data_IF_315697884447
#
_entry.id   IF_315697884447
#
_cell.length_a   1.000
_cell.length_b   1.000
_cell.length_c   1.000
_cell.angle_alpha   90.00
_cell.angle_beta   90.00
_cell.angle_gamma   90.00
#
_symmetry.space_group_name_H-M   'P 1'
#
loop_
_entity.id
_entity.type
_entity.pdbx_description
1 polymer ?
#
# COMPACT_ATOMS: atom_id res chain seq x y z
N UNK A 1 -22.40 -31.42 29.06
CA UNK A 1 -21.22 -31.45 28.25
C UNK A 1 -20.47 -30.75 27.51
N UNK A 2 -19.66 -30.20 27.91
CA UNK A 2 -18.70 -28.89 27.52
C UNK A 2 -19.40 -27.46 26.81
N UNK A 3 -19.40 -26.91 27.75
CA UNK A 3 -19.01 -25.20 27.84
C UNK A 3 -18.60 -24.74 26.49
N UNK A 4 -19.44 -23.60 26.98
CA UNK A 4 -19.07 -22.27 25.52
C UNK A 4 -18.15 -21.44 26.32
N UNK A 5 -17.12 -21.02 25.72
CA UNK A 5 -16.04 -20.37 25.91
C UNK A 5 -16.47 -18.78 25.65
N UNK A 6 -16.92 -18.23 27.06
CA UNK A 6 -16.92 -17.16 26.72
C UNK A 6 -15.81 -16.24 26.68
N UNK A 7 -15.52 -16.09 25.44
CA UNK A 7 -14.34 -14.39 25.49
C UNK A 7 -15.06 -12.97 25.81
N UNK A 8 -15.02 -13.11 27.17
CA UNK A 8 -15.43 -11.84 27.77
C UNK A 8 -14.15 -10.90 27.74
N UNK A 9 -14.50 -9.69 27.56
CA UNK A 9 -13.63 -8.45 27.24
C UNK A 9 -12.80 -8.44 26.09
N UNK A 10 -13.41 -7.87 25.09
CA UNK A 10 -12.91 -6.87 23.91
C UNK A 10 -14.61 -5.85 23.46
N UNK A 11 -14.06 -4.71 23.98
CA UNK A 11 -16.01 -4.12 23.33
C UNK A 11 -14.69 -3.22 22.41
N UNK A 12 -14.57 -3.85 21.15
CA UNK A 12 -14.45 -3.25 19.87
C UNK A 12 -15.58 -3.12 19.33
N UNK A 13 -16.31 -1.70 19.79
CA UNK A 13 -17.23 -1.18 18.84
C UNK A 13 -17.48 -1.96 17.01
N UNK A 14 -18.38 -2.63 17.08
CA UNK A 14 -19.06 -2.68 15.43
C UNK A 14 -19.33 -0.76 15.61
N UNK A 15 -18.38 -0.54 14.74
CA UNK A 15 -18.49 0.84 13.58
C UNK A 15 -19.07 0.21 12.46
N UNK A 16 -20.65 0.67 11.99
CA UNK A 16 -21.09 0.03 10.93
C UNK A 16 -20.08 0.12 9.37
N UNK A 17 -19.90 -0.75 8.83
CA UNK A 17 -19.40 -0.89 7.52
C UNK A 17 -20.13 -0.21 6.61
N UNK A 18 -20.42 0.99 6.48
CA UNK A 18 -20.85 2.10 5.84
C UNK A 18 -20.43 2.92 4.71
N UNK A 19 -19.02 2.69 4.93
CA UNK A 19 -18.18 4.19 4.13
C UNK A 19 -17.21 2.88 3.29
N UNK A 20 -18.07 1.76 2.66
CA UNK A 20 -17.61 1.23 1.35
C UNK A 20 -18.49 1.10 0.45
N UNK A 21 -18.24 3.07 -0.49
CA UNK A 21 -18.70 3.37 -1.35
C UNK A 21 -18.62 3.44 -2.61
N UNK A 22 -18.92 2.80 -2.87
CA UNK A 22 -18.30 2.30 -4.49
C UNK A 22 -17.06 1.22 -5.21
N UNK A 23 -18.07 -0.07 -5.35
CA UNK A 23 -17.50 -1.41 -5.65
C UNK A 23 -17.80 -1.04 -6.91
N UNK A 24 -17.29 -0.92 -8.13
CA UNK A 24 -17.25 -0.72 -9.62
C UNK A 24 -17.24 -2.15 -10.31
N UNK A 25 -18.19 -3.06 -10.84
CA UNK A 25 -18.35 -3.55 -11.88
C UNK A 25 -16.95 -4.69 -12.38
N UNK A 26 -16.03 -5.05 -11.51
CA UNK A 26 -14.75 -5.84 -11.67
C UNK A 26 -13.10 -6.00 -10.95
N UNK A 27 -13.68 -6.55 -9.79
CA UNK A 27 -12.46 -6.94 -8.50
C UNK A 27 -11.86 -5.66 -8.34
N UNK A 28 -12.35 -4.51 -7.97
CA UNK A 28 -11.49 -3.37 -7.18
C UNK A 28 -12.92 -3.11 -6.35
N UNK A 29 -12.12 -2.60 -5.39
CA UNK A 29 -12.48 -2.16 -4.21
C UNK A 29 -11.55 -0.25 -3.53
N UNK A 30 -12.62 0.91 -3.65
CA UNK A 30 -12.11 1.73 -2.60
C UNK A 30 -12.50 1.77 -1.51
N UNK A 31 -10.76 2.42 -0.48
CA UNK A 31 -10.91 2.60 0.99
C UNK A 31 -10.76 3.23 1.08
N UNK A 32 -11.54 4.24 2.17
CA UNK A 32 -11.29 5.67 2.99
C UNK A 32 -11.08 5.24 4.50
N UNK A 33 -10.57 5.77 5.37
CA UNK A 33 -10.54 5.63 6.62
C UNK A 33 -9.64 4.23 6.65
N UNK A 34 -8.47 4.36 6.09
CA UNK A 34 -7.68 3.12 5.86
C UNK A 34 -7.22 2.43 7.33
N UNK A 35 -6.77 3.11 8.66
CA UNK A 35 -7.04 3.01 9.57
C UNK A 35 -7.69 1.63 10.31
N UNK A 36 -8.73 1.80 10.36
CA UNK A 36 -10.29 1.36 10.62
C UNK A 36 -10.44 0.06 9.74
N UNK A 37 -10.04 0.10 8.47
CA UNK A 37 -10.83 -0.54 6.99
C UNK A 37 -9.86 -2.05 6.76
N UNK A 38 -8.81 -1.44 7.00
CA UNK A 38 -7.59 -2.53 6.68
C UNK A 38 -7.23 -3.41 8.03
N UNK A 39 -8.28 -3.29 8.99
CA UNK A 39 -8.12 -3.90 10.03
C UNK A 39 -9.44 -4.77 10.45
N UNK A 40 -10.48 -4.33 9.43
CA UNK A 40 -11.68 -4.87 9.58
C UNK A 40 -12.49 -6.44 8.82
N UNK A 41 -12.19 -7.17 9.88
CA UNK A 41 -12.54 -8.19 9.61
C UNK A 41 -13.47 -8.54 8.31
N UNK A 42 -14.62 -8.00 8.25
CA UNK A 42 -15.79 -7.84 7.14
C UNK A 42 -14.98 -7.29 6.00
N UNK A 43 -14.28 -6.08 5.94
CA UNK A 43 -13.17 -5.39 4.61
C UNK A 43 -12.37 -6.99 4.14
N UNK A 44 -11.66 -7.65 4.97
CA UNK A 44 -10.84 -8.73 4.74
C UNK A 44 -11.76 -10.06 3.79
N UNK A 45 -12.66 -10.47 4.43
CA UNK A 45 -13.74 -11.56 3.95
C UNK A 45 -14.25 -10.77 2.60
N UNK A 46 -14.67 -9.66 2.62
CA UNK A 46 -14.51 -9.20 1.38
C UNK A 46 -14.24 -9.06 0.17
N UNK A 47 -12.93 -8.65 0.29
CA UNK A 47 -11.61 -8.73 -0.48
C UNK A 47 -11.19 -10.61 -0.42
N UNK A 48 -11.84 -11.27 0.04
CA UNK A 48 -10.91 -12.59 -0.37
C UNK A 48 -12.46 -13.53 -1.17
N UNK A 49 -13.70 -13.69 -0.15
CA UNK A 49 -14.90 -14.28 -1.01
C UNK A 49 -15.03 -13.38 -2.29
N UNK A 50 -14.58 -12.35 -3.03
CA UNK A 50 -15.22 -11.39 -3.74
C UNK A 50 -14.12 -11.82 -4.96
N UNK A 51 -12.87 -11.94 -4.72
CA UNK A 51 -11.95 -12.30 -5.08
C UNK A 51 -11.22 -10.44 -5.67
N UNK A 52 -11.51 -9.77 -5.29
CA UNK A 52 -11.05 -8.43 -5.05
C UNK A 52 -9.02 -8.63 -5.67
N UNK A 53 -8.84 -7.48 -6.89
CA UNK A 53 -7.58 -7.89 -6.92
C UNK A 53 -6.70 -6.49 -7.04
N UNK A 54 -8.17 -5.28 -7.30
CA UNK A 54 -7.35 -3.81 -7.04
C UNK A 54 -7.69 -3.36 -6.11
N UNK A 55 -7.00 -2.69 -5.55
CA UNK A 55 -7.43 -1.85 -4.09
C UNK A 55 -7.10 -0.16 -4.62
N UNK A 56 -7.59 0.81 -4.41
CA UNK A 56 -7.38 1.88 -4.25
C UNK A 56 -7.93 2.50 -2.45
N UNK A 57 -6.61 3.64 -2.13
CA UNK A 57 -6.77 3.98 -1.16
C UNK A 57 -6.42 5.93 -1.32
N UNK A 58 -8.13 6.22 -0.84
CA UNK A 58 -8.34 8.00 -0.33
C UNK A 58 -7.94 8.32 0.74
N UNK A 59 -7.65 7.47 1.79
CA UNK A 59 -6.84 8.12 2.80
C UNK A 59 -5.55 8.19 3.35
N UNK A 60 -5.69 10.02 3.42
CA UNK A 60 -4.11 10.56 3.26
C UNK A 60 -3.54 10.43 4.93
N UNK A 61 -2.52 10.05 5.28
CA UNK A 61 -1.13 10.43 6.24
C UNK A 61 -2.56 9.34 7.51
N UNK A 62 -2.59 8.64 7.53
CA UNK A 62 -3.29 7.24 8.25
C UNK A 62 -1.51 6.11 8.47
N UNK A 63 -1.33 6.23 10.00
CA UNK A 63 -0.64 5.15 10.48
C UNK A 63 -0.86 4.13 10.65
N UNK A 64 -0.55 3.20 9.68
CA UNK A 64 -0.73 1.38 10.05
C UNK A 64 -0.04 0.56 10.68
N UNK A 65 -0.03 0.85 11.86
CA UNK A 65 1.07 0.12 13.14
C UNK A 65 1.11 -1.46 12.58
N UNK A 66 2.17 -2.24 12.47
CA UNK A 66 2.75 -3.20 12.42
C UNK A 66 2.16 -4.37 12.72
N UNK A 67 1.08 -4.18 13.90
CA UNK A 67 1.10 -5.28 14.87
C UNK A 67 -0.85 -5.46 14.28
N UNK A 68 -1.25 -6.89 14.08
CA UNK A 68 -1.96 -7.65 13.33
C UNK A 68 -2.92 -7.19 12.26
N UNK A 69 -2.23 -7.37 11.24
CA UNK A 69 -2.62 -6.69 9.91
C UNK A 69 -3.69 -8.34 9.13
N UNK A 70 -4.28 -8.11 8.23
CA UNK A 70 -4.85 -9.46 7.73
C UNK A 70 -3.79 -9.38 6.76
N UNK A 71 -3.26 -10.61 5.99
CA UNK A 71 -2.70 -10.65 4.61
C UNK A 71 -3.49 -10.69 3.01
N UNK A 72 -3.86 -9.86 2.35
CA UNK A 72 -4.50 -9.26 1.32
C UNK A 72 -4.16 -10.36 0.30
N UNK A 73 -3.70 -11.82 0.01
CA UNK A 73 -3.11 -12.26 -1.05
C UNK A 73 -3.74 -11.89 -2.54
N UNK A 74 -4.97 -11.80 -2.60
CA UNK A 74 -5.39 -11.60 -3.49
C UNK A 74 -5.63 -9.86 -4.41
N UNK A 75 -4.76 -9.24 -3.74
CA UNK A 75 -4.19 -7.66 -3.94
C UNK A 75 -3.61 -7.64 -4.99
N UNK A 76 -3.39 -7.64 -6.13
CA UNK A 76 -2.45 -7.43 -6.84
C UNK A 76 -2.00 -6.16 -7.39
N UNK A 77 -2.90 -4.73 -7.57
CA UNK A 77 -2.47 -3.53 -7.96
C UNK A 77 -3.16 -2.65 -6.63
N UNK A 78 -2.44 -1.44 -5.83
CA UNK A 78 -2.86 -0.99 -5.36
C UNK A 78 -2.64 1.05 -6.14
N UNK A 79 -3.30 1.70 -5.69
CA UNK A 79 -3.78 2.70 -6.30
C UNK A 79 -3.81 4.10 -4.86
N UNK A 80 -3.43 4.57 -4.98
CA UNK A 80 -3.25 5.60 -4.00
C UNK A 80 -3.76 7.01 -4.74
N UNK A 81 -4.76 7.58 -4.78
CA UNK A 81 -5.58 8.51 -5.29
C UNK A 81 -6.26 9.66 -4.26
N UNK A 82 -6.71 11.01 -4.71
CA UNK A 82 -7.44 12.36 -3.94
C UNK A 82 -6.29 12.38 -2.41
N UNK A 83 -5.13 11.87 -2.48
CA UNK A 83 -4.13 12.16 -1.40
C UNK A 83 -2.84 13.04 -1.77
N UNK A 84 -2.48 13.79 -1.53
CA UNK A 84 -0.96 14.45 -0.91
C UNK A 84 0.35 13.68 -0.51
N UNK A 85 -0.06 12.96 0.36
CA UNK A 85 0.88 11.89 1.20
C UNK A 85 0.31 10.72 1.60
N UNK A 86 0.99 9.66 0.98
CA UNK A 86 0.67 8.07 1.01
C UNK A 86 0.39 7.88 2.97
N UNK A 87 -0.44 6.79 3.22
CA UNK A 87 -0.12 6.59 4.70
C UNK A 87 1.27 5.98 5.03
N UNK A 88 1.60 5.73 6.37
CA UNK A 88 2.68 5.13 6.85
C UNK A 88 2.27 3.87 6.82
N UNK A 89 2.78 2.97 6.03
CA UNK A 89 2.25 1.33 6.57
C UNK A 89 3.87 0.44 6.77
N UNK A 90 4.51 0.66 8.06
CA UNK A 90 4.80 -0.65 8.35
C UNK A 90 5.52 -2.07 7.92
N UNK A 91 4.26 -2.71 7.49
CA UNK A 91 4.70 -3.88 7.27
C UNK A 91 4.04 -3.67 5.99
N UNK A 92 4.19 -3.11 5.25
CA UNK A 92 3.11 -3.52 3.57
C UNK A 92 3.73 -4.84 3.13
N UNK A 93 4.74 -5.22 2.73
CA UNK A 93 5.09 -6.20 1.72
C UNK A 93 4.64 -7.74 2.48
N UNK A 94 3.85 -7.55 3.87
CA UNK A 94 3.77 -8.73 4.78
C UNK A 94 1.95 -8.40 4.44
N UNK A 95 1.31 -7.44 4.51
CA UNK A 95 0.16 -7.21 4.14
C UNK A 95 -0.46 -6.97 3.24
N UNK A 96 0.36 -6.91 1.83
CA UNK A 96 0.24 -7.17 0.53
C UNK A 96 1.66 -8.32 0.20
N UNK A 97 1.23 -9.26 -0.18
CA UNK A 97 2.82 -10.25 -0.18
C UNK A 97 2.42 -10.63 -1.61
N UNK A 98 1.79 -10.40 -2.44
CA UNK A 98 1.07 -10.34 -3.44
C UNK A 98 1.04 -9.13 -5.09
N UNK A 99 1.59 -8.24 -4.37
CA UNK A 99 1.69 -7.17 -5.17
C UNK A 99 2.36 -6.61 -5.82
N UNK A 100 1.67 -6.56 -7.25
CA UNK A 100 2.68 -6.37 -8.59
C UNK A 100 2.37 -5.11 -8.90
N UNK A 101 1.90 -4.13 -9.05
CA UNK A 101 1.66 -2.97 -9.16
C UNK A 101 0.72 -1.50 -7.84
N UNK A 102 1.79 -1.07 -8.44
CA UNK A 102 1.60 0.20 -7.50
C UNK A 102 1.24 1.75 -8.36
N UNK A 103 0.19 2.44 -8.03
CA UNK A 103 0.28 3.80 -9.00
C UNK A 103 -0.26 4.54 -7.62
N UNK A 104 0.09 5.93 -8.62
CA UNK A 104 -0.29 7.10 -7.47
C UNK A 104 -0.99 8.07 -8.34
N UNK A 105 -1.94 8.85 -7.87
CA UNK A 105 -2.74 9.78 -8.95
C UNK A 105 -1.56 11.05 -8.92
N UNK A 106 -2.24 12.15 -9.37
CA UNK A 106 -1.06 13.32 -9.85
C UNK A 106 -0.46 13.97 -8.66
N UNK A 107 -1.78 13.76 -7.78
CA UNK A 107 -1.66 15.06 -6.39
C UNK A 107 -0.86 14.09 -5.24
N UNK A 108 -0.15 12.80 -5.34
CA UNK A 108 0.91 12.21 -4.60
C UNK A 108 2.29 12.83 -4.67
N UNK A 109 2.71 13.32 -3.82
CA UNK A 109 3.98 14.40 -3.51
C UNK A 109 4.48 13.64 -2.65
N UNK A 110 4.67 12.83 -1.48
CA UNK A 110 5.17 12.43 -0.86
C UNK A 110 5.08 10.81 -0.22
N UNK A 111 5.95 10.23 -0.54
CA UNK A 111 5.81 9.04 0.26
C UNK A 111 6.21 8.43 1.56
N UNK A 112 5.49 8.11 2.27
CA UNK A 112 5.79 7.45 3.70
C UNK A 112 5.58 6.48 4.00
N UNK A 113 5.32 5.49 3.26
CA UNK A 113 4.96 4.54 3.34
C UNK A 113 6.69 3.55 2.13
N UNK A 114 6.85 2.55 3.86
CA UNK A 114 7.75 1.54 2.91
C UNK A 114 7.72 0.59 2.50
N UNK A 115 7.63 0.46 1.25
CA UNK A 115 7.38 -0.62 0.02
C UNK A 115 8.21 -2.06 0.18
N UNK A 116 9.64 -1.79 0.65
CA UNK A 116 10.87 -2.86 1.34
C UNK A 116 10.14 -4.14 0.89
N UNK A 117 11.05 -4.75 -0.14
CA UNK A 117 10.79 -6.19 -0.05
C UNK A 117 9.34 -7.00 -1.10
N UNK A 118 8.44 -5.65 -1.70
CA UNK A 118 7.79 -5.97 -2.44
C UNK A 118 8.13 -6.54 -3.45
N UNK A 119 6.90 -7.49 -4.30
CA UNK A 119 7.07 -8.17 -5.06
C UNK A 119 7.04 -7.12 -6.82
N UNK A 120 6.54 -5.97 -6.66
CA UNK A 120 6.56 -4.80 -7.97
C UNK A 120 7.14 -5.41 -9.09
N UNK A 121 6.58 -5.00 -10.32
CA UNK A 121 7.24 -5.23 -11.41
C UNK A 121 7.37 -4.09 -12.23
N UNK A 122 6.12 -3.30 -11.76
CA UNK A 122 6.54 -1.78 -12.46
C UNK A 122 6.19 -0.36 -10.93
N UNK A 123 6.71 0.21 -10.78
CA UNK A 123 6.34 1.69 -10.04
C UNK A 123 6.24 2.65 -10.94
N UNK A 124 4.95 3.65 -11.30
CA UNK A 124 4.85 4.47 -11.92
C UNK A 124 4.71 5.63 -10.52
N UNK A 125 5.78 6.71 -10.82
CA UNK A 125 5.97 8.03 -9.89
C UNK A 125 6.04 9.09 -10.32
N UNK A 126 4.82 9.17 -10.87
CA UNK A 126 5.13 10.15 -12.15
C UNK A 126 5.08 11.54 -11.49
N UNK A 127 4.65 12.20 -10.04
CA UNK A 127 4.97 13.06 -9.95
C UNK A 127 5.50 12.73 -8.37
N UNK A 128 6.00 12.11 -8.15
CA UNK A 128 6.67 12.31 -6.78
C UNK A 128 7.93 13.03 -6.47
N UNK A 129 8.51 13.63 -5.46
CA UNK A 129 8.84 14.44 -5.21
C UNK A 129 10.17 14.07 -4.22
N UNK A 130 10.09 13.09 -3.69
CA UNK A 130 10.78 13.01 -2.56
C UNK A 130 10.65 11.48 -2.35
N UNK A 131 11.86 10.18 -2.52
CA UNK A 131 12.15 8.92 -2.29
C UNK A 131 12.67 8.91 -0.60
N UNK A 132 11.65 8.25 0.11
CA UNK A 132 12.50 8.31 1.30
C UNK A 132 13.41 6.93 1.94
N UNK A 133 14.38 6.90 2.71
CA UNK A 133 15.28 5.66 3.04
C UNK A 133 14.68 4.49 2.99
N UNK A 134 15.41 3.36 2.04
CA UNK A 134 15.15 2.22 2.71
C UNK A 134 13.82 1.74 1.31
N UNK A 135 13.17 3.15 0.91
CA UNK A 135 11.35 2.94 0.40
C UNK A 135 11.31 1.55 -0.62
N UNK A 136 12.17 1.24 -1.78
CA UNK A 136 12.05 0.20 -2.10
C UNK A 136 13.15 -0.92 -2.28
N UNK A 137 13.62 -0.55 -0.70
CA UNK A 137 14.99 -1.75 -0.53
C UNK A 137 14.65 -3.05 -0.43
N UNK A 138 15.06 -4.35 -1.57
CA UNK A 138 14.64 -5.40 -1.26
C UNK A 138 13.47 -5.88 -2.55
N UNK A 139 13.36 -5.08 -3.55
CA UNK A 139 12.30 -5.32 -4.40
C UNK A 139 12.76 -5.93 -5.49
N UNK A 140 13.02 -6.82 -5.46
CA UNK A 140 13.71 -7.64 -6.73
C UNK A 140 13.78 -7.98 -7.49
N UNK A 141 11.86 -7.71 -8.30
CA UNK A 141 10.95 -8.13 -9.29
C UNK A 141 11.25 -6.17 -9.92
N UNK A 142 11.38 -5.40 -9.09
CA UNK A 142 11.13 -4.33 -9.85
C UNK A 142 12.30 -3.64 -11.22
N UNK A 143 11.75 -4.02 -12.15
CA UNK A 143 12.14 -3.85 -13.31
C UNK A 143 12.32 -1.99 -14.24
N UNK A 144 11.50 -1.67 -13.52
CA UNK A 144 11.36 -0.49 -14.37
C UNK A 144 10.51 0.64 -13.32
N UNK A 145 11.02 1.92 -13.31
CA UNK A 145 10.62 3.37 -12.51
C UNK A 145 10.83 4.78 -13.47
N UNK A 146 10.13 5.14 -13.19
CA UNK A 146 9.97 6.87 -13.68
C UNK A 146 10.22 7.50 -12.46
N UNK A 147 11.38 8.22 -12.97
CA UNK A 147 12.13 9.41 -11.57
C UNK A 147 12.18 11.06 -12.35
N UNK A 148 12.02 11.17 -13.43
CA UNK A 148 12.12 12.46 -14.22
C UNK A 148 11.33 13.44 -12.72
N UNK A 149 10.45 13.32 -12.48
CA UNK A 149 9.56 14.42 -11.57
C UNK A 149 10.59 14.25 -9.64
N UNK A 150 11.07 13.21 -10.06
CA UNK A 150 11.95 12.93 -8.39
C UNK A 150 12.95 14.13 -8.42
N UNK A 151 12.84 14.57 -7.18
CA UNK A 151 14.04 15.60 -6.95
C UNK A 151 15.10 15.23 -5.69
N UNK A 152 14.91 14.29 -5.07
CA UNK A 152 15.47 13.97 -3.78
C UNK A 152 15.00 12.07 -3.20
N UNK A 153 16.45 11.57 -3.55
CA UNK A 153 16.07 9.97 -3.19
C UNK A 153 17.39 10.01 -2.17
N UNK A 154 16.80 9.42 -1.14
CA UNK A 154 17.33 9.14 0.10
C UNK A 154 18.41 7.74 -0.10
N UNK A 155 19.31 7.25 0.77
CA UNK A 155 19.46 6.30 1.39
C UNK A 155 19.44 4.99 1.27
N UNK A 156 20.09 4.15 0.44
CA UNK A 156 19.38 2.88 0.42
C UNK A 156 17.81 2.31 -0.20
N UNK A 157 17.27 3.63 -0.93
CA UNK A 157 15.89 3.45 -1.56
C UNK A 157 16.00 2.28 -2.42
N UNK A 158 17.00 2.31 -3.30
CA UNK A 158 17.01 1.30 -4.16
C UNK A 158 17.94 -0.16 -3.56
N UNK A 159 18.43 -0.11 -2.64
CA UNK A 159 19.97 -1.11 -2.63
C UNK A 159 19.31 -2.60 -2.62
N UNK A 160 19.46 -3.64 -3.28
CA UNK A 160 19.41 -4.85 -3.57
C UNK A 160 17.67 -5.05 -4.05
N UNK A 161 17.27 -4.21 -5.03
CA UNK A 161 16.29 -4.14 -6.24
C UNK A 161 16.49 -4.59 -7.35
N UNK A 162 15.43 -4.72 -8.19
CA UNK A 162 15.87 -5.63 -9.34
C UNK A 162 15.98 -4.63 -10.37
N UNK A 163 16.18 -3.32 -10.29
CA UNK A 163 16.18 -2.28 -10.87
C UNK A 163 17.72 -2.25 -11.70
N UNK A 164 17.54 -2.68 -13.15
CA UNK A 164 18.69 -2.97 -13.84
C UNK A 164 18.80 -2.29 -15.33
N UNK A 165 19.94 -1.14 -15.86
CA UNK A 165 19.97 -0.46 -16.90
C UNK A 165 20.11 0.78 -16.81
N UNK A 166 19.43 1.34 -18.04
CA UNK A 166 19.46 2.87 -18.18
C UNK A 166 18.37 3.34 -16.78
N UNK A 167 18.65 3.96 -15.85
CA UNK A 167 18.07 5.00 -15.40
C UNK A 167 17.56 6.39 -15.40
N UNK A 168 16.47 6.84 -16.22
CA UNK A 168 16.57 8.07 -16.55
C UNK A 168 16.11 8.90 -15.01
N UNK A 169 17.20 10.08 -14.81
CA UNK A 169 16.82 10.84 -14.03
C UNK A 169 16.06 12.32 -14.34
N UNK A 170 15.28 13.37 -13.48
CA UNK A 170 15.43 14.62 -13.87
C UNK A 170 16.32 15.09 -13.19
N UNK A 171 16.01 16.75 -12.58
CA UNK A 171 16.73 16.94 -11.75
C UNK A 171 16.56 16.86 -10.60
N UNK A 172 17.25 15.65 -9.83
CA UNK A 172 17.68 14.59 -9.00
C UNK A 172 18.70 15.36 -8.11
N UNK A 173 18.42 15.08 -6.58
CA UNK A 173 19.47 15.31 -5.48
C UNK A 173 19.52 13.97 -5.40
N UNK A 174 20.88 12.79 -4.96
CA UNK A 174 21.27 11.87 -4.78
C UNK A 174 21.99 12.51 -3.18
N UNK A 175 21.27 11.52 -2.28
CA UNK A 175 21.99 11.59 -0.50
C UNK A 175 22.33 10.57 -0.02
#
# INVERSE_FOLDING_TARGET
MLTALTFENIQHEIYSVTDILQYDTGKSLVIVNCFNNLYSFKVFQTITHKGIQNMEIKDPESYIPGRYFFKYRNIKKLIFSEITSTPSIQRFSEMFPNIEEIDFDDNVQTIKTIFAYSNFKKVQLNKVFHISSYCFYGCKNLQSINLLLCSTIDEFAFCNSGLAGKIELGSVSIR
#
